data_IF_205059145019
#
_entry.id   IF_205059145019
#
_cell.length_a   1.000
_cell.length_b   1.000
_cell.length_c   1.000
_cell.angle_alpha   90.00
_cell.angle_beta   90.00
_cell.angle_gamma   90.00
#
_symmetry.space_group_name_H-M   'P 1'
#
loop_
_entity.id
_entity.type
_entity.pdbx_description
1 polymer ?
#
# COMPACT_ATOMS: atom_id res chain seq x y z
N UNK A 1 -2.73 -25.53 -7.50
CA UNK A 1 -4.31 -25.19 -7.66
C UNK A 1 -4.61 -23.95 -7.28
N UNK A 2 -5.88 -23.59 -8.56
CA UNK A 2 -5.71 -22.27 -8.92
C UNK A 2 -7.31 -22.38 -8.82
N UNK A 3 -8.32 -21.11 -8.34
CA UNK A 3 -9.54 -21.47 -8.65
C UNK A 3 -10.39 -20.72 -10.06
N UNK A 4 -11.48 -21.12 -10.36
CA UNK A 4 -12.28 -20.73 -11.23
C UNK A 4 -13.15 -20.42 -11.47
N UNK A 5 -13.26 -18.62 -11.99
CA UNK A 5 -13.85 -17.79 -12.03
C UNK A 5 -15.62 -17.86 -12.59
N UNK A 6 -16.64 -18.06 -12.45
CA UNK A 6 -17.16 -18.17 -13.46
C UNK A 6 -17.91 -16.49 -13.63
N UNK A 7 -18.48 -15.90 -12.57
CA UNK A 7 -18.98 -14.62 -12.44
C UNK A 7 -18.04 -13.92 -11.72
N UNK A 8 -17.35 -12.84 -12.33
CA UNK A 8 -16.30 -12.18 -12.22
C UNK A 8 -16.65 -10.34 -11.71
N UNK A 9 -17.03 -10.18 -10.75
CA UNK A 9 -17.97 -8.90 -10.63
C UNK A 9 -16.58 -7.69 -9.80
N UNK A 10 -16.40 -6.38 -10.37
CA UNK A 10 -15.15 -5.42 -9.75
C UNK A 10 -14.72 -4.70 -11.26
N UNK A 11 -13.63 -4.14 -10.55
CA UNK A 11 -12.81 -3.27 -11.29
C UNK A 11 -11.53 -4.04 -11.85
N UNK A 12 -12.01 -4.92 -12.54
CA UNK A 12 -11.08 -5.73 -13.43
C UNK A 12 -10.64 -5.21 -14.85
N UNK A 13 -11.36 -4.24 -15.41
CA UNK A 13 -10.90 -3.81 -16.60
C UNK A 13 -10.54 -4.90 -17.34
N UNK A 14 -10.70 -5.93 -17.86
CA UNK A 14 -10.40 -7.13 -18.87
C UNK A 14 -9.40 -7.89 -18.43
N UNK A 15 -8.98 -7.91 -17.09
CA UNK A 15 -8.03 -9.05 -16.51
C UNK A 15 -9.09 -10.34 -17.01
N UNK A 16 -8.40 -11.52 -16.70
CA UNK A 16 -9.08 -12.95 -17.12
C UNK A 16 -8.83 -13.37 -15.26
N UNK A 17 -8.69 -12.95 -14.45
CA UNK A 17 -8.39 -13.32 -13.11
C UNK A 17 -7.71 -12.59 -12.32
N UNK A 18 -7.28 -12.91 -10.99
CA UNK A 18 -6.29 -12.19 -9.74
C UNK A 18 -5.31 -13.04 -9.55
N UNK A 19 -4.10 -12.56 -9.43
CA UNK A 19 -3.09 -13.41 -9.02
C UNK A 19 -3.08 -12.88 -7.62
N UNK A 20 -3.43 -14.04 -6.32
CA UNK A 20 -3.64 -13.64 -4.97
C UNK A 20 -2.06 -14.31 -4.39
N UNK A 21 -1.13 -12.83 -4.16
CA UNK A 21 0.51 -12.92 -3.16
C UNK A 21 0.10 -13.31 -1.51
N UNK A 22 -1.16 -13.22 -0.97
CA UNK A 22 -1.45 -13.44 0.28
C UNK A 22 -0.51 -14.63 0.73
N UNK A 23 -0.71 -14.43 2.40
CA UNK A 23 -0.15 -15.52 3.19
C UNK A 23 -0.42 -16.47 3.28
N UNK A 24 -1.91 -16.78 2.85
CA UNK A 24 -2.88 -18.24 2.55
C UNK A 24 -1.90 -19.15 1.73
N UNK A 25 -2.32 -20.59 2.33
CA UNK A 25 -1.87 -22.04 2.19
C UNK A 25 -2.20 -21.77 0.19
N UNK A 26 -3.51 -21.13 -0.31
CA UNK A 26 -3.49 -21.42 -1.40
C UNK A 26 -2.81 -19.55 -2.70
N UNK A 27 -2.55 -19.26 -1.69
CA UNK A 27 -1.97 -18.46 -2.53
C UNK A 27 -0.81 -18.35 -3.77
N UNK A 28 -0.37 -18.11 -4.95
CA UNK A 28 0.36 -18.26 -5.34
C UNK A 28 1.59 -18.09 -5.31
N UNK A 29 1.95 -17.00 -3.96
CA UNK A 29 3.43 -16.87 -3.27
C UNK A 29 3.83 -18.37 -2.31
N UNK A 30 2.69 -19.25 -1.78
CA UNK A 30 2.60 -20.06 -1.30
C UNK A 30 3.05 -21.44 -1.82
N UNK A 31 2.42 -21.10 -3.29
CA UNK A 31 2.24 -22.32 -3.78
C UNK A 31 3.33 -22.38 -4.40
N UNK A 32 3.93 -21.56 -4.54
CA UNK A 32 5.81 -21.56 -5.65
C UNK A 32 6.80 -22.05 -4.57
N UNK A 33 6.34 -22.13 -3.14
CA UNK A 33 7.34 -22.02 -1.67
C UNK A 33 8.56 -23.10 -2.06
N UNK A 34 8.13 -23.88 -2.21
CA UNK A 34 8.58 -25.50 -2.63
C UNK A 34 10.03 -25.37 -4.06
N UNK A 35 9.43 -24.32 -4.76
CA UNK A 35 10.71 -23.93 -5.75
C UNK A 35 11.93 -22.91 -5.80
N UNK A 36 11.18 -21.62 -5.56
CA UNK A 36 11.84 -20.78 -5.21
C UNK A 36 12.01 -19.97 -3.78
N UNK A 37 11.71 -20.80 -2.52
CA UNK A 37 11.25 -20.15 -1.24
C UNK A 37 10.58 -19.33 -0.89
N UNK A 38 10.40 -18.25 0.16
CA UNK A 38 9.20 -18.09 0.76
C UNK A 38 9.16 -16.22 0.52
N UNK A 39 9.58 -15.43 -0.51
CA UNK A 39 9.58 -14.49 -0.77
C UNK A 39 9.33 -14.02 -1.62
N UNK A 40 9.13 -13.30 -2.64
CA UNK A 40 8.92 -12.44 -3.51
C UNK A 40 9.09 -10.97 -3.47
N UNK A 41 9.22 -10.12 -4.50
CA UNK A 41 9.40 -8.64 -4.93
C UNK A 41 8.37 -7.78 -5.64
N UNK A 42 8.11 -7.11 -5.61
CA UNK A 42 7.69 -6.37 -6.87
C UNK A 42 7.95 -4.94 -6.88
N UNK A 43 8.23 -4.34 -8.24
CA UNK A 43 8.12 -2.76 -8.37
C UNK A 43 7.34 -2.56 -9.89
N UNK A 44 6.31 -1.87 -8.83
CA UNK A 44 5.29 -1.40 -9.64
C UNK A 44 5.46 0.06 -10.72
N UNK A 45 5.16 -0.01 -11.44
CA UNK A 45 5.56 1.55 -12.32
C UNK A 45 4.12 2.21 -12.03
N UNK A 46 4.14 3.61 -12.52
CA UNK A 46 3.43 4.15 -11.90
C UNK A 46 2.13 4.10 -12.99
N UNK A 47 0.99 4.44 -12.35
CA UNK A 47 -0.26 4.27 -13.62
C UNK A 47 -0.13 5.15 -14.67
N UNK A 48 0.15 6.37 -14.75
CA UNK A 48 0.17 6.74 -16.43
C UNK A 48 1.57 6.90 -16.73
N UNK A 49 2.42 5.83 -16.58
CA UNK A 49 3.53 5.51 -17.52
C UNK A 49 3.32 5.05 -18.77
N UNK A 50 4.04 5.35 -19.53
CA UNK A 50 3.72 4.53 -20.88
C UNK A 50 3.85 3.14 -21.33
N UNK A 51 2.80 2.53 -22.07
CA UNK A 51 2.72 0.89 -22.20
C UNK A 51 3.99 0.41 -22.63
N UNK A 52 4.84 0.58 -23.04
CA UNK A 52 6.33 0.27 -23.10
C UNK A 52 6.72 0.06 -22.01
N UNK A 53 6.37 0.73 -20.75
CA UNK A 53 7.07 0.18 -19.92
C UNK A 53 6.29 -0.66 -18.77
N UNK A 54 6.94 -1.49 -18.16
CA UNK A 54 6.62 -2.73 -17.47
C UNK A 54 7.05 -3.00 -15.84
N UNK A 55 5.87 -3.29 -15.38
CA UNK A 55 6.33 -3.95 -13.64
C UNK A 55 6.83 -5.27 -13.70
N UNK A 56 7.78 -5.30 -12.48
CA UNK A 56 8.48 -6.35 -12.13
C UNK A 56 8.04 -7.46 -11.18
N UNK A 57 7.86 -8.40 -11.33
CA UNK A 57 7.41 -9.25 -10.24
C UNK A 57 8.62 -10.25 -10.09
N UNK A 58 8.94 -10.41 -9.15
CA UNK A 58 10.23 -12.07 -8.74
C UNK A 58 10.06 -12.88 -7.60
N UNK A 59 9.75 -14.11 -8.02
CA UNK A 59 9.28 -15.00 -7.28
C UNK A 59 10.44 -15.68 -6.47
N UNK A 60 11.21 -15.86 -5.28
CA UNK A 60 12.31 -16.31 -4.75
C UNK A 60 13.00 -15.04 -4.05
N UNK A 61 14.58 -15.13 -3.99
CA UNK A 61 15.57 -14.27 -3.41
C UNK A 61 15.97 -13.86 -4.56
N UNK A 62 16.17 -12.40 -4.33
CA UNK A 62 17.27 -11.49 -5.31
C UNK A 62 18.15 -11.43 -4.49
N UNK A 63 19.31 -12.17 -4.86
CA UNK A 63 20.95 -11.58 -3.75
C UNK A 63 21.23 -10.34 -4.16
N UNK A 64 21.06 -9.91 -5.02
CA UNK A 64 22.08 -8.49 -5.98
C UNK A 64 20.77 -7.40 -4.89
N UNK A 65 19.18 -7.70 -5.00
CA UNK A 65 18.46 -7.00 -4.58
C UNK A 65 18.62 -6.61 -2.98
N UNK A 66 19.06 -7.91 -1.90
CA UNK A 66 18.94 -7.17 -1.47
C UNK A 66 20.40 -6.81 -0.45
N UNK A 67 21.28 -7.07 -1.20
CA UNK A 67 22.55 -6.14 -0.91
C UNK A 67 22.45 -4.74 -1.56
N UNK A 68 21.42 -3.96 -1.88
CA UNK A 68 21.10 -2.54 -2.19
C UNK A 68 21.31 -1.67 -0.89
N UNK A 69 22.17 -0.76 -1.12
CA UNK A 69 22.25 0.27 -0.07
C UNK A 69 21.23 0.38 0.98
N UNK A 70 20.10 1.12 -0.24
CA UNK A 70 18.58 1.63 0.08
C UNK A 70 17.60 0.99 0.97
N UNK A 71 18.37 -0.42 0.73
CA UNK A 71 17.33 -1.72 1.05
C UNK A 71 16.94 -1.77 2.76
N UNK A 72 15.61 -1.21 2.84
CA UNK A 72 14.53 -1.36 4.39
C UNK A 72 13.97 -2.06 4.94
N UNK A 73 14.09 -2.76 5.90
CA UNK A 73 13.22 -3.77 6.50
C UNK A 73 12.23 -3.76 7.48
N UNK A 74 11.33 -4.15 7.67
CA UNK A 74 10.90 -4.22 8.93
C UNK A 74 9.97 -5.42 8.80
N UNK A 75 9.82 -6.59 10.38
CA UNK A 75 8.94 -7.21 10.80
C UNK A 75 7.93 -7.10 10.28
N UNK A 76 7.33 -7.97 9.80
CA UNK A 76 5.68 -8.53 9.85
C UNK A 76 5.11 -8.70 11.09
N UNK A 77 4.12 -8.16 10.97
CA UNK A 77 2.88 -8.50 12.76
C UNK A 77 2.26 -9.42 12.38
N UNK A 78 1.45 -9.86 13.18
CA UNK A 78 0.99 -10.99 13.54
C UNK A 78 1.38 -12.27 12.50
N UNK A 79 2.52 -13.13 13.22
CA UNK A 79 2.90 -14.29 12.86
C UNK A 79 2.04 -15.96 13.61
N UNK A 80 1.22 -15.22 14.08
CA UNK A 80 0.45 -16.74 15.11
C UNK A 80 -0.34 -17.06 13.70
N UNK A 81 0.10 -18.47 13.83
CA UNK A 81 -0.90 -19.31 12.64
C UNK A 81 -2.35 -19.18 12.71
N UNK A 82 -3.18 -18.18 12.33
CA UNK A 82 -4.26 -18.29 11.39
C UNK A 82 -4.51 -18.08 10.48
N UNK A 83 -4.86 -19.02 10.35
CA UNK A 83 -4.71 -19.86 8.34
C UNK A 83 -5.65 -19.23 7.68
N UNK A 84 -6.74 -18.71 8.19
CA UNK A 84 -7.51 -16.84 7.99
C UNK A 84 -6.69 -15.64 7.68
N UNK A 85 -5.73 -15.70 8.64
CA UNK A 85 -4.76 -14.18 8.18
C UNK A 85 -4.24 -14.43 6.78
N UNK A 86 -4.17 -13.48 5.73
CA UNK A 86 -4.14 -13.60 4.21
C UNK A 86 -2.61 -12.40 4.34
N UNK A 87 -3.24 -11.54 5.07
CA UNK A 87 -2.58 -9.81 4.73
C UNK A 87 -1.18 -10.11 5.38
N UNK A 88 -0.20 -9.36 4.56
CA UNK A 88 0.67 -8.63 5.42
C UNK A 88 0.62 -7.81 6.10
N UNK A 89 0.96 -7.93 7.35
CA UNK A 89 0.73 -6.56 8.10
C UNK A 89 2.21 -5.91 8.72
N UNK A 90 2.07 -4.55 8.91
CA UNK A 90 3.10 -3.60 9.31
C UNK A 90 3.02 -3.01 10.60
N UNK A 91 3.65 -3.04 11.13
CA UNK A 91 3.77 -1.59 12.03
C UNK A 91 4.20 -0.25 11.96
N UNK A 92 2.89 0.83 11.72
CA UNK A 92 3.78 2.25 11.88
C UNK A 92 3.76 2.94 13.35
N UNK A 93 4.66 3.29 13.39
CA UNK A 93 5.41 4.17 14.66
C UNK A 93 4.68 5.26 14.71
N UNK A 94 4.79 6.13 13.99
CA UNK A 94 4.52 7.29 13.77
C UNK A 94 3.99 7.86 12.05
N UNK A 95 3.73 9.16 11.62
CA UNK A 95 3.28 9.56 10.22
C UNK A 95 4.34 10.96 10.49
N UNK A 96 4.90 11.30 9.35
CA UNK A 96 5.45 12.51 9.37
C UNK A 96 4.55 12.96 8.13
N UNK A 97 4.54 14.21 8.24
CA UNK A 97 3.82 15.01 7.05
C UNK A 97 5.24 16.46 6.52
N UNK A 98 6.23 16.35 5.86
CA UNK A 98 7.15 17.13 5.81
C UNK A 98 8.22 17.32 6.61
N UNK A 99 8.27 17.77 7.90
CA UNK A 99 9.41 17.99 8.60
C UNK A 99 8.87 17.99 10.30
N UNK A 100 7.09 17.83 10.09
CA UNK A 100 6.24 17.69 11.08
C UNK A 100 6.05 16.36 11.70
N UNK A 101 6.03 15.33 12.48
CA UNK A 101 5.95 14.00 13.37
C UNK A 101 4.03 14.56 14.06
N UNK A 102 3.62 13.75 13.20
CA UNK A 102 2.03 13.91 13.28
C UNK A 102 1.11 13.19 14.87
N UNK A 103 0.62 13.94 15.65
CA UNK A 103 0.48 13.38 17.08
C UNK A 103 -0.99 12.56 16.91
N UNK A 104 -1.06 11.22 16.34
CA UNK A 104 -1.97 10.22 15.92
C UNK A 104 -1.51 9.03 17.13
N UNK A 105 -2.20 8.80 18.18
CA UNK A 105 -1.99 8.00 19.20
C UNK A 105 -2.26 6.47 18.50
N UNK A 106 -0.85 6.02 19.18
CA UNK A 106 -0.16 4.85 19.16
C UNK A 106 -1.29 3.93 18.72
N UNK A 107 -2.34 3.64 19.63
CA UNK A 107 -3.34 2.26 19.37
C UNK A 107 -3.71 2.10 18.07
N UNK A 108 -3.70 3.44 17.74
CA UNK A 108 -4.48 3.61 15.88
C UNK A 108 -4.38 2.65 15.48
N UNK A 109 -2.70 2.65 15.57
CA UNK A 109 -1.90 1.18 14.51
C UNK A 109 -2.16 -0.03 14.95
N UNK A 110 -2.90 -0.54 16.23
CA UNK A 110 -2.41 -1.64 17.00
C UNK A 110 -3.49 -2.37 16.30
N UNK A 111 -2.67 -3.83 15.83
CA UNK A 111 -3.06 -5.37 15.45
C UNK A 111 -3.58 -6.06 16.69
N UNK A 112 -4.96 -5.99 16.77
CA UNK A 112 -5.99 -6.88 18.03
C UNK A 112 -5.53 -8.50 17.57
N UNK A 113 -5.11 -9.55 18.70
CA UNK A 113 -4.87 -10.39 18.63
C UNK A 113 -6.17 -11.71 17.59
N UNK A 114 -7.32 -10.83 17.80
CA UNK A 114 -8.53 -11.56 16.89
C UNK A 114 -8.13 -11.00 15.10
N UNK A 115 -7.01 -10.14 14.71
CA UNK A 115 -6.90 -9.51 13.27
C UNK A 115 -8.33 -8.48 12.77
N UNK A 116 -8.04 -7.59 13.85
CA UNK A 116 -8.99 -6.53 13.88
C UNK A 116 -7.92 -5.32 14.08
N UNK A 117 -8.12 -4.11 12.99
CA UNK A 117 -6.81 -2.96 13.25
C UNK A 117 -5.79 -3.39 12.36
N UNK A 118 -4.67 -2.90 13.08
CA UNK A 118 -3.49 -2.70 12.20
C UNK A 118 -2.71 -2.30 10.94
N UNK A 119 -1.99 -2.54 10.20
CA UNK A 119 -1.63 -1.95 8.87
C UNK A 119 -1.21 -2.82 7.77
N UNK A 120 -2.07 -2.71 6.94
CA UNK A 120 -1.47 -3.61 5.66
C UNK A 120 -1.28 -3.21 4.65
N UNK A 121 0.39 -3.76 4.00
CA UNK A 121 0.26 -3.48 2.44
C UNK A 121 -0.80 -4.25 1.58
N UNK A 122 -1.72 -3.43 0.31
CA UNK A 122 -2.39 -3.93 -0.52
C UNK A 122 -2.10 -3.41 -1.99
N UNK A 123 -1.15 -4.19 -2.82
CA UNK A 123 -1.58 -3.63 -4.32
C UNK A 123 -2.80 -4.05 -4.87
N UNK A 124 -4.02 -4.42 -3.97
CA UNK A 124 -5.17 -4.85 -4.75
C UNK A 124 -6.29 -2.93 -4.75
N UNK A 125 -5.54 -1.66 -3.76
CA UNK A 125 -6.10 -0.67 -3.79
C UNK A 125 -5.49 0.38 -4.45
N UNK A 126 -5.95 1.16 -5.34
CA UNK A 126 -5.40 2.17 -5.85
C UNK A 126 -4.80 3.83 -5.11
N UNK A 127 -5.25 3.77 -3.74
CA UNK A 127 -4.84 4.64 -2.72
C UNK A 127 -4.54 4.17 -1.42
N UNK A 128 -3.74 4.43 -0.94
CA UNK A 128 -4.03 3.98 0.93
C UNK A 128 -5.12 5.20 1.65
N UNK A 129 -5.75 4.51 2.37
CA UNK A 129 -6.50 4.52 3.08
C UNK A 129 -5.92 4.25 4.51
N UNK A 130 -6.70 5.42 5.25
CA UNK A 130 -6.69 5.83 6.67
C UNK A 130 -8.35 5.70 7.70
N UNK A 131 -7.81 4.85 9.12
CA UNK A 131 -9.30 5.26 9.86
C UNK A 131 -9.49 7.03 10.26
N UNK A 132 -10.63 7.22 9.67
CA UNK A 132 -10.98 8.25 10.28
C UNK A 132 -9.81 9.63 11.11
N UNK A 133 -10.13 8.92 12.20
CA UNK A 133 -9.13 9.72 12.88
C UNK A 133 -7.21 10.27 12.99
N UNK A 134 -7.20 8.93 12.13
CA UNK A 134 -5.69 8.99 11.88
C UNK A 134 -5.74 10.18 10.53
N UNK A 135 -6.63 10.07 9.45
CA UNK A 135 -7.02 10.76 8.13
C UNK A 135 -7.15 11.97 8.43
N UNK A 136 -7.97 12.29 9.38
CA UNK A 136 -8.27 13.82 9.64
C UNK A 136 -6.61 14.74 10.21
N UNK A 137 -6.05 14.25 10.91
CA UNK A 137 -5.32 14.79 11.18
C UNK A 137 -3.93 14.91 10.35
N UNK A 138 -3.94 13.76 8.97
CA UNK A 138 -2.86 13.81 8.32
C UNK A 138 -3.10 14.90 7.05
N UNK A 139 -4.58 14.87 7.02
CA UNK A 139 -5.39 15.92 5.84
C UNK A 139 -4.98 17.20 6.69
N UNK A 140 -5.04 17.68 7.59
CA UNK A 140 -4.83 18.81 8.19
C UNK A 140 -3.42 19.47 8.35
N UNK A 141 -2.40 18.43 8.32
CA UNK A 141 -1.09 18.82 8.15
C UNK A 141 -0.98 18.92 7.03
N UNK A 142 -1.54 18.25 5.79
CA UNK A 142 -1.55 18.50 4.52
C UNK A 142 -1.60 19.94 4.18
N UNK A 143 -3.03 20.03 4.30
CA UNK A 143 -4.09 21.37 4.33
C UNK A 143 -2.64 22.45 4.64
N UNK A 144 -2.29 22.59 5.87
CA UNK A 144 -1.64 23.66 6.78
C UNK A 144 -0.14 24.03 5.77
N UNK A 145 0.56 22.73 5.50
CA UNK A 145 1.64 22.79 4.40
C UNK A 145 1.51 23.27 3.47
N UNK A 146 0.57 22.93 2.16
CA UNK A 146 0.50 23.02 1.15
C UNK A 146 0.15 24.75 1.20
N UNK A 147 0.91 25.46 0.03
CA UNK A 147 0.40 26.68 -0.06
C UNK A 147 0.74 26.85 -1.23
N UNK A 148 -0.44 27.95 -2.25
CA UNK A 148 -0.21 28.43 -3.61
C UNK A 148 -1.19 27.78 -4.42
N UNK A 149 -1.91 26.87 -3.87
CA UNK A 149 -2.90 26.35 -4.49
C UNK A 149 -4.29 25.93 -4.11
N UNK A 150 -5.25 26.66 -5.07
CA UNK A 150 -6.84 26.76 -4.39
C UNK A 150 -7.48 25.58 -4.51
N UNK A 151 -7.64 25.18 -2.71
CA UNK A 151 -8.69 24.33 -2.90
C UNK A 151 -10.02 24.01 -3.52
N UNK A 152 -10.53 22.67 -4.24
CA UNK A 152 -11.53 22.56 -4.24
C UNK A 152 -12.24 21.34 -3.86
N UNK A 153 -13.75 22.37 -3.35
CA UNK A 153 -14.64 21.84 -2.35
C UNK A 153 -15.61 20.46 -2.93
N UNK A 154 -15.84 20.69 -4.57
CA UNK A 154 -16.88 19.94 -5.35
C UNK A 154 -16.14 18.40 -5.58
N UNK A 155 -15.39 17.84 -5.01
CA UNK A 155 -14.67 16.34 -5.26
C UNK A 155 -15.22 15.75 -4.13
N UNK A 156 -16.69 14.60 -4.57
CA UNK A 156 -17.06 14.10 -3.66
C UNK A 156 -16.43 12.91 -2.39
N UNK A 157 -15.54 12.36 -3.47
CA UNK A 157 -15.10 11.41 -2.54
C UNK A 157 -13.52 11.17 -2.10
N UNK A 158 -12.56 12.55 -2.22
CA UNK A 158 -11.64 12.25 -1.91
C UNK A 158 -11.24 13.81 -1.52
N UNK A 159 -10.49 14.44 -0.44
CA UNK A 159 -10.28 15.35 0.08
C UNK A 159 -9.34 15.68 0.90
N UNK A 160 -8.36 17.00 1.17
CA UNK A 160 -8.75 17.32 0.01
C UNK A 160 -7.74 17.18 -1.45
N UNK A 161 -8.35 18.53 -2.07
CA UNK A 161 -7.97 18.41 -3.83
C UNK A 161 -7.68 20.15 -3.85
N UNK A 162 -6.54 20.03 -4.89
CA UNK A 162 -6.18 21.30 -5.20
C UNK A 162 -6.04 21.51 -6.60
N UNK A 163 -6.31 22.54 -6.87
CA UNK A 163 -5.98 23.31 -8.50
C UNK A 163 -4.76 24.15 -8.92
N UNK A 164 -4.20 22.74 -9.47
CA UNK A 164 -2.84 23.03 -9.95
C UNK A 164 -2.59 23.39 -11.21
N UNK A 165 -3.73 23.44 -12.13
CA UNK A 165 -3.61 24.40 -13.62
C UNK A 165 -2.71 25.23 -13.51
N UNK A 166 -1.83 24.90 -14.55
CA UNK A 166 -0.97 25.60 -15.07
C UNK A 166 0.46 25.94 -14.41
N UNK A 167 0.28 25.12 -13.16
CA UNK A 167 1.73 24.80 -12.14
C UNK A 167 2.79 23.56 -12.59
N UNK A 168 3.79 24.46 -13.40
CA UNK A 168 4.98 23.49 -14.10
C UNK A 168 5.60 23.08 -12.47
N UNK A 169 6.18 23.23 -11.78
CA UNK A 169 6.70 22.21 -10.55
C UNK A 169 5.63 22.44 -9.18
N UNK A 170 5.16 21.24 -9.22
CA UNK A 170 4.20 21.17 -8.31
C UNK A 170 4.91 20.78 -6.64
N UNK A 171 4.94 21.79 -5.72
CA UNK A 171 5.48 21.36 -4.62
C UNK A 171 4.72 20.92 -3.29
N UNK A 172 4.75 19.34 -3.00
CA UNK A 172 3.81 18.89 -2.01
C UNK A 172 4.64 18.80 -1.02
N UNK A 173 3.90 18.79 0.55
CA UNK A 173 5.41 17.97 1.32
C UNK A 173 4.97 16.58 1.16
N UNK A 174 6.36 15.73 1.77
CA UNK A 174 6.57 14.30 1.59
C UNK A 174 5.40 13.72 2.81
N UNK A 175 5.17 12.41 2.53
CA UNK A 175 4.39 11.68 3.60
C UNK A 175 5.31 10.93 4.09
N UNK A 176 5.26 10.46 5.12
CA UNK A 176 6.28 9.72 5.45
C UNK A 176 6.07 8.95 7.04
#
# INVERSE_FOLDING_TARGET
MFGCGHWNRGLFHGAAGLLGLGRGPLSFASQLQSLYGHSFSYCLVNRNSNSSVSSKLIFGEDKELLKHPNLNFTSLVGEKENPAETFYYVQIKSITVGDEVLKIPEETWNLSPQGVGGTIIDSGTTLSYFVEPAYEIIKEAFVNKVKGYPLIQDFPILRPCYNVSGVENLELPYLG
#
